data_IF_247700083399
#
_entry.id   IF_247700083399
#
_cell.length_a   1.000
_cell.length_b   1.000
_cell.length_c   1.000
_cell.angle_alpha   90.00
_cell.angle_beta   90.00
_cell.angle_gamma   90.00
#
_symmetry.space_group_name_H-M   'P 1'
#
loop_
_entity.id
_entity.type
_entity.pdbx_description
1 polymer ?
#
# COMPACT_ATOMS: atom_id res chain seq x y z
N UNK A 1 -5.27 5.62 -27.91
CA UNK A 1 -4.28 5.84 -26.56
C UNK A 1 -5.11 5.68 -25.24
N UNK A 2 -6.26 4.72 -24.88
CA UNK A 2 -7.10 5.43 -23.98
C UNK A 2 -6.11 4.98 -22.35
N UNK A 3 -5.59 6.45 -21.44
CA UNK A 3 -5.48 6.18 -20.51
C UNK A 3 -6.50 6.26 -19.40
N UNK A 4 -6.65 5.14 -19.09
CA UNK A 4 -7.32 4.10 -17.82
C UNK A 4 -6.56 5.06 -16.41
N UNK A 5 -7.15 5.81 -16.00
CA UNK A 5 -7.04 6.45 -14.59
C UNK A 5 -7.00 5.08 -13.37
N UNK A 6 -6.04 4.26 -12.83
CA UNK A 6 -5.86 3.30 -11.72
C UNK A 6 -6.42 4.53 -10.81
N UNK A 7 -7.65 5.20 -10.67
CA UNK A 7 -8.31 5.53 -9.58
C UNK A 7 -9.45 4.58 -8.69
N UNK A 8 -8.58 4.70 -7.65
CA UNK A 8 -9.18 3.80 -6.87
C UNK A 8 -9.39 1.94 -6.23
N UNK A 9 -8.33 1.20 -6.85
CA UNK A 9 -8.12 -0.41 -6.66
C UNK A 9 -7.34 -0.20 -5.28
N UNK A 10 -8.41 -0.41 -4.23
CA UNK A 10 -8.43 -1.32 -3.06
C UNK A 10 -8.66 -2.94 -3.55
N UNK A 11 -7.46 -3.77 -3.37
CA UNK A 11 -7.75 -4.94 -3.79
C UNK A 11 -8.94 -5.85 -3.23
N UNK A 12 -10.43 -5.56 -3.50
CA UNK A 12 -11.73 -6.27 -2.92
C UNK A 12 -11.59 -6.91 -4.43
N UNK A 13 -10.78 -6.93 -5.71
CA UNK A 13 -10.86 -7.92 -7.10
C UNK A 13 -9.83 -9.30 -6.62
N UNK A 14 -10.78 -10.36 -6.98
CA UNK A 14 -10.31 -11.48 -7.50
C UNK A 14 -9.55 -12.02 -7.12
N UNK A 15 -9.24 -12.75 -6.13
CA UNK A 15 -8.54 -14.19 -5.66
C UNK A 15 -6.83 -14.34 -5.77
N UNK A 16 -6.31 -13.60 -6.13
CA UNK A 16 -4.67 -13.67 -6.09
C UNK A 16 -4.63 -13.43 -4.25
N UNK A 17 -3.56 -14.33 -3.83
CA UNK A 17 -2.74 -14.40 -2.56
C UNK A 17 -2.05 -13.90 -3.21
N UNK A 18 -1.51 -12.79 -2.34
CA UNK A 18 -0.47 -11.69 -2.55
C UNK A 18 0.55 -13.37 -1.27
N UNK A 19 1.33 -13.26 -2.14
CA UNK A 19 2.63 -14.33 -1.26
C UNK A 19 3.33 -13.34 -0.40
N UNK A 20 3.39 -13.75 0.66
CA UNK A 20 4.06 -12.89 1.53
C UNK A 20 4.85 -13.84 1.95
N UNK A 21 6.15 -13.36 1.55
CA UNK A 21 7.41 -14.38 1.92
C UNK A 21 8.22 -13.12 3.33
N UNK A 22 8.14 -12.33 3.11
CA UNK A 22 9.46 -11.29 3.86
C UNK A 22 8.30 -10.09 4.64
N UNK A 23 9.07 -10.03 5.74
CA UNK A 23 8.48 -9.06 6.64
C UNK A 23 8.86 -7.43 6.05
N UNK A 24 9.24 -7.20 4.80
CA UNK A 24 9.45 -6.21 4.33
C UNK A 24 8.93 -6.03 2.63
N UNK A 25 8.11 -4.89 3.06
CA UNK A 25 7.69 -3.96 1.64
C UNK A 25 8.20 -2.97 1.32
N UNK A 26 7.91 -3.33 -0.01
CA UNK A 26 9.09 -1.99 -0.55
C UNK A 26 7.73 -1.06 -1.51
N UNK A 27 7.43 0.12 -0.83
CA UNK A 27 6.67 1.08 -0.86
C UNK A 27 7.11 1.84 -2.23
N UNK A 28 6.59 1.93 -3.53
CA UNK A 28 6.62 2.30 -4.35
C UNK A 28 5.04 3.18 -4.97
N UNK A 29 5.51 4.39 -6.03
CA UNK A 29 4.07 5.38 -6.70
C UNK A 29 3.08 4.55 -7.81
N UNK A 30 3.35 3.40 -7.65
CA UNK A 30 2.83 2.64 -8.74
C UNK A 30 1.57 2.07 -7.86
N UNK A 31 1.27 2.32 -6.41
CA UNK A 31 0.30 1.94 -5.93
C UNK A 31 -0.30 2.62 -5.16
N UNK A 32 -1.55 2.60 -4.39
CA UNK A 32 -2.09 3.87 -3.31
C UNK A 32 -1.94 3.54 -2.20
N UNK A 33 -1.72 4.33 -1.04
CA UNK A 33 -1.64 4.15 0.26
C UNK A 33 -2.76 3.13 0.70
N UNK A 34 -3.62 2.69 -0.03
CA UNK A 34 -4.96 1.69 0.96
C UNK A 34 -4.39 0.33 0.78
N UNK A 35 -3.70 -0.03 -0.71
CA UNK A 35 -2.89 -1.09 -1.09
C UNK A 35 -1.53 -1.39 -0.31
N UNK A 36 -1.05 -0.70 0.25
CA UNK A 36 -0.03 -0.99 1.28
C UNK A 36 -0.38 -0.57 2.98
N UNK A 37 -1.61 -0.32 2.76
CA UNK A 37 -2.18 -0.93 4.27
C UNK A 37 -2.48 -2.01 4.41
N UNK A 38 -3.37 -2.30 3.47
CA UNK A 38 -4.18 -3.97 2.99
C UNK A 38 -2.75 -4.83 3.32
N UNK A 39 -1.66 -4.81 2.66
CA UNK A 39 -0.56 -5.25 2.45
C UNK A 39 0.29 -5.23 3.95
N UNK A 40 0.37 -4.66 4.20
CA UNK A 40 1.13 -4.14 5.92
C UNK A 40 -0.16 -4.42 7.16
N UNK A 41 -1.25 -4.97 6.68
CA UNK A 41 -2.31 -5.57 7.73
C UNK A 41 -1.99 -7.55 7.63
N UNK A 42 -1.88 -7.60 5.98
CA UNK A 42 -1.65 -9.26 5.98
C UNK A 42 -0.45 -9.64 6.51
N UNK A 43 0.83 -8.75 6.00
CA UNK A 43 2.20 -8.92 6.62
C UNK A 43 2.02 -9.17 8.37
N UNK A 44 1.58 -8.29 9.17
CA UNK A 44 1.72 -8.14 10.19
C UNK A 44 0.19 -9.25 10.97
N UNK A 45 -0.37 -10.47 10.16
CA UNK A 45 -0.79 -11.23 10.52
C UNK A 45 0.23 -12.45 10.56
N UNK A 46 1.06 -12.44 9.40
CA UNK A 46 2.07 -13.71 9.42
C UNK A 46 3.70 -13.23 10.44
N UNK A 47 3.37 -11.86 10.22
CA UNK A 47 5.28 -11.36 11.44
C UNK A 47 4.68 -10.18 12.22
N UNK A 48 5.48 -10.90 13.51
CA UNK A 48 5.24 -9.21 14.73
C UNK A 48 5.45 -8.19 14.26
N UNK A 49 6.83 -8.48 13.54
CA UNK A 49 8.08 -6.79 13.15
C UNK A 49 7.34 -6.55 11.50
N UNK A 50 7.39 -5.82 10.89
CA UNK A 50 7.62 -4.95 9.74
C UNK A 50 7.99 -3.92 9.26
N UNK A 51 8.96 -4.13 8.43
CA UNK A 51 9.78 -2.80 7.58
C UNK A 51 9.30 -2.22 6.39
N UNK A 52 8.79 -1.13 6.41
CA UNK A 52 8.26 -0.39 5.02
C UNK A 52 9.89 0.28 4.45
N UNK A 53 9.88 -0.30 3.09
CA UNK A 53 10.82 0.60 2.55
C UNK A 53 10.54 1.75 1.18
N UNK A 54 10.85 3.36 1.54
CA UNK A 54 10.21 3.56 0.52
C UNK A 54 11.27 4.83 0.01
N UNK A 55 11.17 5.03 -1.33
CA UNK A 55 12.68 5.56 -2.18
C UNK A 55 11.98 6.95 -2.81
N UNK A 56 12.83 7.83 -2.50
CA UNK A 56 12.22 9.30 -3.24
C UNK A 56 10.44 9.49 -2.99
N UNK A 57 10.02 9.29 -3.90
CA UNK A 57 8.54 10.04 -3.62
C UNK A 57 7.52 9.20 -3.15
N UNK A 58 7.77 8.01 -3.11
CA UNK A 58 7.28 7.33 -2.51
C UNK A 58 7.06 6.98 -1.28
N UNK A 59 8.27 8.05 -0.26
CA UNK A 59 8.48 7.98 0.85
C UNK A 59 6.87 8.63 1.66
N UNK A 60 6.31 9.56 0.84
CA UNK A 60 4.55 9.99 1.87
C UNK A 60 3.46 8.98 1.71
N UNK A 61 3.67 7.98 0.64
CA UNK A 61 3.06 6.77 0.38
C UNK A 61 2.96 6.25 1.48
N UNK A 62 4.69 5.65 2.28
CA UNK A 62 4.77 5.22 2.96
C UNK A 62 4.63 5.24 4.35
N UNK A 63 4.49 7.03 4.75
CA UNK A 63 4.16 7.73 6.06
C UNK A 63 2.41 7.51 6.46
N UNK A 64 1.57 8.25 4.75
CA UNK A 64 0.31 7.69 5.64
C UNK A 64 0.13 6.40 5.92
N UNK A 65 0.30 5.61 4.94
CA UNK A 65 0.18 4.15 5.15
C UNK A 65 0.39 3.61 6.34
N UNK A 66 1.66 4.13 6.82
CA UNK A 66 2.29 4.09 8.61
C UNK A 66 1.62 4.37 9.39
N UNK A 67 0.78 5.83 9.22
CA UNK A 67 0.16 6.51 10.38
C UNK A 67 -1.07 5.97 10.36
N UNK A 68 -1.58 5.50 9.19
CA UNK A 68 -3.09 4.90 9.47
C UNK A 68 -3.39 3.61 10.34
N UNK A 69 -2.24 3.00 9.68
CA UNK A 69 -2.53 1.47 10.72
C UNK A 69 -1.73 1.98 12.24
N UNK A 70 -0.98 2.73 12.66
CA UNK A 70 -1.04 3.34 14.14
C UNK A 70 -2.18 3.58 14.56
N UNK A 71 -3.12 4.72 13.91
CA UNK A 71 -3.97 5.69 14.02
C UNK A 71 -5.03 4.70 14.25
N UNK A 72 -5.28 3.38 13.24
CA UNK A 72 -6.42 2.61 13.20
C UNK A 72 -6.07 1.29 14.79
N UNK A 73 -5.26 1.59 15.24
CA UNK A 73 -4.16 0.40 16.39
C UNK A 73 -4.09 -1.43 16.01
N UNK A 74 -3.53 -0.81 14.49
CA UNK A 74 -2.98 -1.82 14.26
C UNK A 74 -1.28 -2.25 13.92
N UNK A 75 -1.04 -0.87 14.47
CA UNK A 75 0.33 -1.23 14.68
C UNK A 75 1.36 -0.04 15.84
N UNK A 76 2.57 -0.55 15.74
CA UNK A 76 2.91 0.88 17.02
C UNK A 76 4.24 1.37 15.96
N UNK A 77 4.51 1.91 16.25
CA UNK A 77 5.96 2.35 15.54
C UNK A 77 7.48 2.35 16.94
N UNK A 78 8.29 1.59 16.06
CA UNK A 78 9.20 0.90 16.47
C UNK A 78 10.64 2.03 16.33
N UNK A 79 10.92 1.95 15.05
CA UNK A 79 11.85 2.87 14.42
C UNK A 79 11.58 3.45 13.17
N UNK A 80 12.41 4.73 13.12
CA UNK A 80 12.08 5.38 11.46
C UNK A 80 13.62 6.11 11.41
N UNK A 81 14.25 5.86 10.20
CA UNK A 81 15.40 6.73 9.71
C UNK A 81 15.16 6.76 8.59
N UNK A 82 16.10 7.77 7.89
CA UNK A 82 16.81 7.78 6.42
C UNK A 82 18.13 7.74 5.81
N UNK A 83 17.91 7.19 5.18
CA UNK A 83 19.45 6.99 4.53
C UNK A 83 19.30 7.10 3.13
N UNK A 84 20.37 7.68 2.50
CA UNK A 84 21.09 8.28 1.18
C UNK A 84 21.36 6.83 0.30
N UNK A 85 20.83 6.74 -0.63
CA UNK A 85 21.57 5.41 -1.49
C UNK A 85 21.69 6.27 -2.92
N UNK A 86 22.48 5.07 -3.88
CA UNK A 86 23.15 5.54 -4.84
C UNK A 86 21.99 4.42 -5.93
N UNK A 87 21.33 5.00 -6.88
CA UNK A 87 20.72 4.32 -7.41
C UNK A 87 20.84 4.67 -9.09
N UNK A 88 21.08 3.96 -9.96
CA UNK A 88 21.04 3.89 -11.50
C UNK A 88 19.49 4.39 -11.89
N UNK A 89 19.70 5.81 -12.81
CA UNK A 89 19.06 6.24 -13.29
C UNK A 89 18.78 5.66 -14.55
N UNK A 90 17.89 5.04 -14.86
CA UNK A 90 17.56 4.07 -16.35
C UNK A 90 16.91 5.03 -17.37
N UNK A 91 17.20 6.00 -17.81
CA UNK A 91 16.60 6.81 -18.65
C UNK A 91 15.76 6.29 -19.71
N UNK A 92 14.59 6.83 -20.19
CA UNK A 92 14.01 6.55 -21.19
C UNK A 92 14.98 7.13 -22.43
N UNK A 93 15.78 6.04 -22.50
CA UNK A 93 17.13 6.59 -23.48
C UNK A 93 16.52 7.20 -24.90
N UNK A 94 16.46 8.73 -25.29
CA UNK A 94 16.12 8.59 -26.66
C UNK A 94 17.39 8.01 -27.26
N UNK A 95 16.74 7.41 -28.67
CA UNK A 95 17.42 6.80 -29.97
C UNK A 95 18.92 6.67 -30.07
N UNK A 96 19.35 8.22 -30.05
CA UNK A 96 20.17 8.90 -30.35
C UNK A 96 21.39 8.69 -29.17
N UNK A 97 21.45 8.13 -28.38
CA UNK A 97 22.21 8.19 -26.85
C UNK A 97 22.57 6.86 -26.32
N UNK A 98 22.81 5.39 -27.22
CA UNK A 98 23.17 4.01 -26.50
C UNK A 98 23.92 4.42 -25.70
N UNK A 99 25.16 4.84 -26.13
CA UNK A 99 26.67 4.79 -25.70
C UNK A 99 26.84 5.41 -24.59
N UNK A 100 26.29 6.03 -23.69
CA UNK A 100 26.32 6.72 -22.38
C UNK A 100 26.48 5.79 -21.16
N UNK A 101 27.53 5.61 -20.17
CA UNK A 101 26.49 4.69 -18.99
C UNK A 101 25.99 5.30 -18.48
N UNK A 102 25.39 4.69 -17.01
CA UNK A 102 24.30 4.24 -16.44
C UNK A 102 24.92 5.91 -15.30
N UNK A 103 23.76 6.87 -15.19
CA UNK A 103 24.03 7.67 -14.39
C UNK A 103 23.57 7.27 -12.78
N UNK A 104 24.38 7.57 -11.87
CA UNK A 104 23.90 7.26 -10.80
C UNK A 104 23.95 8.58 -10.05
N UNK A 105 22.63 8.49 -9.64
CA UNK A 105 22.04 9.48 -8.40
C UNK A 105 21.88 9.18 -7.02
N UNK A 106 21.80 10.07 -6.23
CA UNK A 106 21.91 9.65 -4.99
C UNK A 106 19.97 10.00 -4.31
N UNK A 107 19.32 9.28 -3.69
CA UNK A 107 18.17 9.38 -3.22
C UNK A 107 18.10 9.24 -1.78
N UNK A 108 17.03 9.91 -1.42
CA UNK A 108 16.48 9.29 0.02
C UNK A 108 16.02 8.21 0.20
N UNK A 109 16.15 7.13 1.34
CA UNK A 109 15.54 6.29 1.34
C UNK A 109 14.99 6.25 2.84
N UNK A 110 13.30 6.07 3.31
CA UNK A 110 12.96 6.09 3.61
C UNK A 110 12.72 4.77 4.68
N UNK A 111 12.98 4.23 5.73
CA UNK A 111 12.77 2.97 6.66
C UNK A 111 12.07 3.10 7.79
N UNK A 112 11.31 2.84 7.61
CA UNK A 112 9.97 2.60 8.59
C UNK A 112 9.67 1.34 9.12
N UNK A 113 9.86 1.09 10.59
CA UNK A 113 9.40 -0.39 11.27
C UNK A 113 8.46 -0.45 12.12
N UNK A 114 7.62 -1.21 12.05
CA UNK A 114 6.10 -0.75 12.61
C UNK A 114 6.05 -2.92 13.71
N UNK A 115 5.81 -2.58 14.45
CA UNK A 115 5.36 -4.02 15.49
C UNK A 115 4.16 -3.84 15.46
N UNK A 116 3.44 -4.83 15.67
CA UNK A 116 2.10 -5.64 15.98
C UNK A 116 1.47 -4.92 17.25
N UNK A 117 0.85 -4.48 16.93
CA UNK A 117 0.01 -3.95 18.54
C UNK A 117 -0.74 -4.47 19.04
N UNK A 118 -0.57 -4.88 20.20
CA UNK A 118 -1.78 -5.93 21.24
C UNK A 118 -2.71 -6.38 21.37
N UNK A 119 -3.45 -4.73 20.19
CA UNK A 119 -5.44 -4.85 19.54
C UNK A 119 -5.50 -5.01 18.55
N UNK A 120 -4.45 -5.61 17.71
CA UNK A 120 -4.60 -5.84 16.45
C UNK A 120 -5.35 -7.22 16.09
N UNK A 121 -5.72 -8.22 16.66
CA UNK A 121 -6.95 -9.72 16.51
C UNK A 121 -8.32 -8.95 16.25
N UNK A 122 -8.42 -7.91 17.59
CA UNK A 122 -9.68 -7.44 17.90
C UNK A 122 -10.02 -6.22 16.69
N UNK A 123 -9.21 -5.57 16.49
CA UNK A 123 -9.18 -4.79 15.51
C UNK A 123 -9.54 -5.12 14.00
N UNK A 124 -8.51 -6.37 13.89
CA UNK A 124 -9.15 -7.02 12.11
C UNK A 124 -10.65 -7.45 12.68
N UNK A 125 -10.85 -8.05 13.94
CA UNK A 125 -12.31 -8.56 13.64
C UNK A 125 -13.15 -7.72 13.47
N UNK A 126 -13.54 -6.52 14.02
CA UNK A 126 -14.08 -5.22 13.85
C UNK A 126 -14.26 -4.88 12.73
N UNK A 127 -13.18 -4.58 12.34
CA UNK A 127 -12.86 -4.01 10.58
C UNK A 127 -13.89 -4.94 10.15
N UNK A 128 -13.43 -6.51 9.56
CA UNK A 128 -14.38 -7.22 9.14
C UNK A 128 -15.59 -7.32 8.92
N UNK A 129 -15.92 -7.25 10.55
CA UNK A 129 -17.71 -6.66 10.46
C UNK A 129 -18.23 -5.66 10.23
N UNK A 130 -17.29 -4.96 9.97
CA UNK A 130 -17.94 -3.32 9.38
C UNK A 130 -17.77 -3.52 8.05
N UNK A 131 -16.47 -3.82 7.59
CA UNK A 131 -16.66 -4.39 5.98
C UNK A 131 -17.90 -4.84 5.29
N UNK A 132 -18.40 -6.00 6.02
CA UNK A 132 -19.68 -7.12 5.48
C UNK A 132 -21.04 -6.03 5.82
N UNK A 133 -21.05 -5.59 6.49
CA UNK A 133 -22.14 -4.87 7.32
C UNK A 133 -22.01 -3.56 6.18
N UNK A 134 -20.99 -2.73 5.57
CA UNK A 134 -20.99 -1.96 4.80
C UNK A 134 -21.77 -2.64 3.45
N UNK A 135 -20.81 -3.60 2.65
CA UNK A 135 -21.22 -4.00 1.53
C UNK A 135 -22.70 -4.65 1.39
N UNK A 136 -23.30 -5.12 2.44
CA UNK A 136 -24.80 -5.32 2.93
C UNK A 136 -25.72 -4.13 2.37
N UNK A 137 -24.99 -2.75 2.71
CA UNK A 137 -26.02 -1.38 2.38
C UNK A 137 -25.93 -1.00 1.11
N UNK A 138 -24.61 -1.48 1.07
CA UNK A 138 -24.20 -0.55 -0.54
C UNK A 138 -25.00 -1.63 -1.74
N UNK A 139 -25.30 -2.86 -1.44
CA UNK A 139 -25.99 -4.45 -2.23
C UNK A 139 -27.47 -4.03 -2.44
N UNK A 140 -28.16 -3.01 -0.93
CA UNK A 140 -29.30 -2.87 -0.79
C UNK A 140 -29.10 -1.77 -1.62
N UNK A 141 -28.59 -0.61 -1.59
CA UNK A 141 -28.64 0.75 -2.44
C UNK A 141 -29.07 0.94 -3.33
N UNK A 142 -27.74 -0.38 -4.74
CA UNK A 142 -27.99 -0.46 -6.10
C UNK A 142 -28.87 -1.36 -6.12
N UNK A 143 -29.31 -2.58 -5.52
CA UNK A 143 -31.06 -2.50 -5.82
C UNK A 143 -32.25 -2.23 -5.88
N UNK A 144 -31.92 -0.90 -5.07
CA UNK A 144 -33.27 0.37 -4.91
C UNK A 144 -32.70 0.98 -6.18
N UNK A 145 -31.93 1.50 -6.45
CA UNK A 145 -31.37 2.14 -7.76
C UNK A 145 -31.61 1.68 -8.67
N UNK A 146 -31.34 0.26 -9.14
CA UNK A 146 -31.84 -0.18 -10.42
C UNK A 146 -33.54 -0.79 -10.29
N UNK A 147 -34.06 -0.79 -8.80
CA UNK A 147 -35.81 -1.11 -9.12
C UNK A 147 -36.45 0.50 -9.80
N UNK A 148 -35.93 1.41 -9.50
CA UNK A 148 -36.42 3.40 -9.67
C UNK A 148 -36.03 2.94 -11.23
N UNK A 149 -34.86 2.91 -11.52
CA UNK A 149 -34.67 3.12 -13.09
C UNK A 149 -35.39 2.13 -14.18
N UNK A 150 -35.85 1.13 -14.05
CA UNK A 150 -36.89 0.22 -14.36
C UNK A 150 -38.36 0.46 -14.42
N UNK A 151 -38.87 1.58 -13.75
CA UNK A 151 -40.08 2.25 -14.13
C UNK A 151 -40.37 3.22 -14.44
#
# INVERSE_FOLDING_TARGET
MENTKDAGATPGDAGRELKIETNQINVSNRRNEAFYEYLAKRTLEQYEDLVLHALGNATNISIVAAEKLVRNGYAEYVKMHTETVEVEETRRRRPSQSNEAPRKVKRAKLIITLKRSANFKENISQFNKIKDMNQSYMDKEKLSREAETKK
#
